data_IF_786076726280
#
_entry.id   IF_786076726280
#
_cell.length_a   1.000
_cell.length_b   1.000
_cell.length_c   1.000
_cell.angle_alpha   90.00
_cell.angle_beta   90.00
_cell.angle_gamma   90.00
#
_symmetry.space_group_name_H-M   'P 1'
#
loop_
_entity.id
_entity.type
_entity.pdbx_description
1 polymer ?
#
# COMPACT_ATOMS: atom_id res chain seq x y z
N UNK A 1 -10.56 -11.36 18.21
CA UNK A 1 -10.85 -10.64 16.66
C UNK A 1 -11.16 -9.17 16.61
N UNK A 2 -9.85 -8.57 16.24
CA UNK A 2 -10.58 -7.02 16.36
C UNK A 2 -10.45 -6.35 14.95
N UNK A 3 -11.67 -6.05 14.68
CA UNK A 3 -12.21 -5.62 13.53
C UNK A 3 -11.58 -4.07 13.34
N UNK A 4 -10.81 -3.99 12.16
CA UNK A 4 -10.53 -2.75 12.09
C UNK A 4 -11.81 -1.44 11.53
N UNK A 5 -12.83 -1.77 12.33
CA UNK A 5 -13.65 -0.49 12.59
C UNK A 5 -13.69 0.52 13.65
N UNK A 6 -12.64 0.18 14.75
CA UNK A 6 -12.70 0.40 15.50
C UNK A 6 -12.21 2.15 15.35
N UNK A 7 -12.87 3.38 16.06
CA UNK A 7 -11.98 4.76 15.67
C UNK A 7 -11.06 4.49 16.93
N UNK A 8 -10.95 3.78 17.59
CA UNK A 8 -9.52 3.68 18.42
C UNK A 8 -8.49 2.61 18.09
N UNK A 9 -8.85 1.90 16.52
CA UNK A 9 -7.68 1.16 15.88
C UNK A 9 -6.64 2.17 15.30
N UNK A 10 -5.76 1.84 15.56
CA UNK A 10 -4.48 2.10 15.13
C UNK A 10 -4.85 2.67 13.57
N UNK A 11 -3.83 3.53 13.24
CA UNK A 11 -4.78 4.47 11.20
C UNK A 11 -4.07 3.33 10.70
N UNK A 12 -3.94 2.67 9.44
CA UNK A 12 -3.42 1.66 8.30
C UNK A 12 -2.25 2.17 8.47
N UNK A 13 -1.08 1.50 8.12
CA UNK A 13 -0.12 1.65 8.09
C UNK A 13 0.25 2.44 6.69
N UNK A 14 1.34 3.03 5.90
CA UNK A 14 2.00 3.84 5.06
C UNK A 14 1.97 2.77 3.99
N UNK A 15 1.12 3.01 2.93
CA UNK A 15 1.57 2.39 1.72
C UNK A 15 2.58 2.46 1.05
N UNK A 16 3.70 1.73 0.64
CA UNK A 16 5.06 2.48 -0.02
C UNK A 16 4.48 2.28 -1.72
N UNK A 17 5.29 3.00 -2.19
CA UNK A 17 5.19 2.80 -3.67
C UNK A 17 4.95 1.52 -4.54
N UNK A 18 5.82 0.90 -3.99
CA UNK A 18 5.94 -0.50 -4.09
C UNK A 18 4.35 -1.37 -3.76
N UNK A 19 4.00 -1.26 -2.56
CA UNK A 19 2.90 -1.58 -1.94
C UNK A 19 1.31 -0.78 -3.04
N UNK A 20 1.98 0.04 -3.02
CA UNK A 20 0.70 0.57 -4.03
C UNK A 20 0.38 -0.12 -5.27
N UNK A 21 2.08 -0.14 -5.90
CA UNK A 21 2.26 -0.83 -7.34
C UNK A 21 1.05 -2.13 -7.27
N UNK A 22 1.69 -2.77 -6.44
CA UNK A 22 1.19 -4.55 -5.95
C UNK A 22 -0.15 -4.63 -5.90
N UNK A 23 -0.99 -3.46 -4.81
CA UNK A 23 -2.06 -3.66 -4.91
C UNK A 23 -2.91 -3.47 -6.45
N UNK A 24 -2.12 -2.54 -7.14
CA UNK A 24 -2.88 -2.51 -8.46
C UNK A 24 -2.47 -3.62 -9.69
N UNK A 25 -1.64 -4.22 -9.14
CA UNK A 25 -1.09 -5.26 -10.12
C UNK A 25 -2.05 -6.87 -9.71
N UNK A 26 -2.04 -6.98 -8.27
CA UNK A 26 -2.43 -8.14 -7.38
C UNK A 26 -4.10 -8.57 -8.55
N UNK A 27 -4.80 -7.51 -8.47
CA UNK A 27 -6.05 -7.90 -8.83
C UNK A 27 -5.78 -8.33 -10.53
N UNK A 28 -5.31 -7.84 -10.94
CA UNK A 28 -5.06 -8.45 -12.31
C UNK A 28 -4.54 -9.53 -12.67
N UNK A 29 -3.38 -10.13 -11.74
CA UNK A 29 -2.89 -11.18 -12.15
C UNK A 29 -3.55 -12.34 -11.20
N UNK A 30 -4.54 -12.08 -10.01
CA UNK A 30 -5.10 -12.99 -9.75
C UNK A 30 -6.96 -13.23 -10.69
N UNK A 31 -7.15 -12.16 -11.33
CA UNK A 31 -7.85 -12.80 -12.61
C UNK A 31 -6.85 -13.30 -13.38
N UNK A 32 -5.90 -13.77 -13.22
CA UNK A 32 -5.10 -14.59 -14.80
C UNK A 32 -4.95 -15.67 -13.80
N UNK A 33 -5.76 -16.39 -12.50
CA UNK A 33 -5.20 -17.40 -12.07
C UNK A 33 -4.17 -17.85 -11.63
N UNK A 34 -3.35 -16.51 -10.78
CA UNK A 34 -2.09 -16.62 -10.62
C UNK A 34 -2.34 -16.44 -9.02
N UNK A 35 -1.19 -17.60 -8.36
CA UNK A 35 -1.56 -18.13 -6.73
C UNK A 35 -0.33 -16.40 -6.11
N UNK A 36 -0.72 -16.01 -4.78
CA UNK A 36 -0.44 -15.16 -4.43
C UNK A 36 1.51 -14.99 -4.60
N UNK A 37 2.06 -16.23 -4.20
CA UNK A 37 3.10 -16.52 -4.02
C UNK A 37 3.91 -15.74 -5.90
N UNK A 38 3.14 -16.47 -6.61
CA UNK A 38 3.49 -16.08 -7.71
C UNK A 38 3.18 -14.60 -8.53
N UNK A 39 2.59 -13.92 -8.18
CA UNK A 39 2.09 -12.61 -8.24
C UNK A 39 3.33 -11.69 -7.40
N UNK A 40 3.74 -12.05 -6.22
CA UNK A 40 4.70 -11.45 -5.59
C UNK A 40 5.94 -11.85 -5.63
N UNK A 41 6.38 -12.90 -6.85
CA UNK A 41 7.70 -13.20 -7.63
C UNK A 41 7.17 -12.16 -8.76
N UNK A 42 6.16 -11.77 -9.32
CA UNK A 42 6.20 -11.27 -10.82
C UNK A 42 6.41 -10.02 -10.32
N UNK A 43 5.57 -9.27 -9.86
CA UNK A 43 5.82 -7.84 -8.99
C UNK A 43 6.74 -7.45 -8.83
N UNK A 44 7.63 -8.37 -8.18
CA UNK A 44 8.99 -7.90 -8.02
C UNK A 44 10.25 -7.85 -8.64
N UNK A 45 9.55 -8.78 -9.93
CA UNK A 45 10.57 -8.19 -10.83
C UNK A 45 10.21 -7.38 -11.76
N UNK A 46 8.68 -6.93 -12.40
CA UNK A 46 8.56 -5.84 -12.66
C UNK A 46 8.90 -4.72 -12.19
N UNK A 47 8.63 -4.24 -10.53
CA UNK A 47 9.12 -3.57 -10.17
C UNK A 47 10.48 -3.04 -10.27
N UNK A 48 11.24 -3.84 -10.12
CA UNK A 48 12.93 -3.96 -10.76
C UNK A 48 12.96 -3.26 -12.27
N UNK A 49 12.32 -3.89 -12.94
CA UNK A 49 12.08 -3.51 -14.40
C UNK A 49 11.23 -2.24 -14.58
N UNK A 50 11.19 -1.57 -13.90
CA UNK A 50 10.33 -0.29 -14.54
C UNK A 50 11.56 0.64 -14.03
N UNK A 51 11.21 1.81 -15.16
CA UNK A 51 12.01 2.84 -15.34
C UNK A 51 11.24 3.80 -13.58
N UNK A 52 12.74 5.05 -13.78
CA UNK A 52 12.38 5.72 -12.56
C UNK A 52 11.11 6.99 -12.96
N UNK A 53 10.62 6.93 -13.97
CA UNK A 53 9.61 7.45 -14.68
C UNK A 53 8.31 7.13 -13.58
N UNK A 54 7.62 5.75 -14.37
CA UNK A 54 7.21 4.92 -13.85
C UNK A 54 7.20 4.46 -12.67
N UNK A 55 8.14 4.60 -11.96
CA UNK A 55 7.97 4.51 -10.09
C UNK A 55 7.82 5.35 -9.46
N UNK A 56 7.98 7.18 -10.44
CA UNK A 56 7.63 8.43 -9.72
C UNK A 56 6.11 8.34 -9.53
N UNK A 57 5.47 7.64 -10.23
CA UNK A 57 3.92 8.04 -10.09
C UNK A 57 4.12 7.57 -9.32
N UNK A 58 4.17 6.47 -8.48
CA UNK A 58 3.98 5.40 -7.65
C UNK A 58 4.44 5.94 -6.08
N UNK A 59 5.78 7.45 -6.24
CA UNK A 59 6.85 7.74 -5.30
C UNK A 59 5.36 8.77 -4.66
N UNK A 60 4.86 9.42 -5.81
CA UNK A 60 4.02 10.75 -5.26
C UNK A 60 2.79 10.11 -4.90
N UNK A 61 1.99 8.97 -5.17
CA UNK A 61 1.10 8.38 -4.61
C UNK A 61 0.91 8.04 -2.87
N UNK A 62 2.62 7.17 -2.94
CA UNK A 62 3.53 7.11 -1.36
C UNK A 62 3.29 8.52 -0.46
N UNK A 63 4.11 9.07 -1.40
CA UNK A 63 4.00 10.61 -0.37
C UNK A 63 2.63 11.37 -0.15
N UNK A 64 1.64 11.01 -0.86
CA UNK A 64 0.31 11.56 -0.52
C UNK A 64 -0.81 10.81 0.48
N UNK A 65 -0.31 8.94 0.51
CA UNK A 65 -0.75 8.43 1.53
C UNK A 65 0.12 8.71 2.57
N UNK A 66 1.29 8.76 2.82
CA UNK A 66 1.67 9.44 4.00
C UNK A 66 1.92 10.29 4.86
N UNK A 67 1.19 11.23 3.89
CA UNK A 67 0.57 12.25 4.56
C UNK A 67 -0.66 11.89 5.17
N UNK A 68 -1.55 11.52 4.15
CA UNK A 68 -2.83 11.14 4.92
C UNK A 68 -2.51 10.17 6.51
N UNK A 69 -1.98 9.00 6.35
CA UNK A 69 -1.08 7.91 7.72
C UNK A 69 -0.90 9.15 8.78
N UNK A 70 0.12 10.36 8.70
CA UNK A 70 0.64 11.17 9.00
C UNK A 70 -0.55 11.50 10.38
N UNK A 71 -1.74 12.28 9.21
CA UNK A 71 -2.65 13.27 9.78
C UNK A 71 -3.83 12.58 10.75
N UNK A 72 -4.02 11.01 10.43
CA UNK A 72 -4.46 9.69 10.96
C UNK A 72 -3.98 9.75 12.30
N UNK A 73 -2.26 8.98 12.28
CA UNK A 73 -1.65 9.09 13.25
C UNK A 73 -1.92 10.02 14.48
N UNK A 74 -1.83 11.31 13.96
CA UNK A 74 -2.06 11.96 14.83
C UNK A 74 -3.32 12.62 15.79
N UNK A 75 -4.63 12.41 14.75
CA UNK A 75 -5.35 12.26 15.46
C UNK A 75 -5.53 11.07 16.25
N UNK A 76 -5.54 9.88 16.07
CA UNK A 76 -5.49 8.79 16.60
C UNK A 76 -4.64 8.54 17.78
N UNK A 77 -3.24 9.47 18.03
CA UNK A 77 -3.14 9.96 19.51
C UNK A 77 -3.18 10.46 20.24
N UNK A 78 -4.19 11.68 19.71
CA UNK A 78 -4.75 12.81 20.34
C UNK A 78 -6.30 12.19 20.68
N UNK A 79 -6.76 10.60 19.92
CA UNK A 79 -7.86 9.84 20.57
C UNK A 79 -7.43 9.24 21.55
N UNK A 80 -6.23 8.93 21.58
CA UNK A 80 -5.88 7.40 22.25
C UNK A 80 -4.90 7.90 23.66
N UNK A 81 -5.30 9.42 23.73
CA UNK A 81 -4.30 9.77 25.16
C UNK A 81 -5.20 10.50 25.90
#
# INVERSE_FOLDING_TARGET
>A
TRSADDPSAKPKGRRSAYVIFVDEQRPKLEKQGMSFPEIAKKCGRLWRKMTPEATKKYQALADEDKARYEKEMDLYRAQSA
#
